data_IF_444785637697
#
_entry.id   IF_444785637697
#
_cell.length_a   1.000
_cell.length_b   1.000
_cell.length_c   1.000
_cell.angle_alpha   90.00
_cell.angle_beta   90.00
_cell.angle_gamma   90.00
#
_symmetry.space_group_name_H-M   'P 1'
#
loop_
_entity.id
_entity.type
_entity.pdbx_description
1 polymer ?
#
# COMPACT_ATOMS: atom_id res chain seq x y z
N UNK A 1 -43.61 -4.25 -13.51
CA UNK A 1 -43.02 -3.18 -14.54
C UNK A 1 -41.75 -2.68 -13.27
N UNK A 2 -40.86 -2.74 -14.07
CA UNK A 2 -39.19 -2.87 -13.38
C UNK A 2 -38.79 -1.35 -14.12
N UNK A 3 -38.39 -0.49 -12.94
CA UNK A 3 -37.76 0.74 -13.45
C UNK A 3 -36.51 0.90 -13.97
N UNK A 4 -36.19 1.40 -15.15
CA UNK A 4 -34.98 1.07 -15.79
C UNK A 4 -34.07 1.52 -14.66
N UNK A 5 -32.91 1.01 -14.18
CA UNK A 5 -31.70 0.94 -13.50
C UNK A 5 -31.41 1.81 -14.10
N UNK A 6 -31.24 3.47 -14.14
CA UNK A 6 -30.35 4.42 -14.69
C UNK A 6 -28.70 4.17 -14.55
N UNK A 7 -28.14 4.13 -15.81
CA UNK A 7 -27.15 3.58 -16.11
C UNK A 7 -25.92 4.57 -15.63
N UNK A 8 -25.63 4.50 -14.52
CA UNK A 8 -24.34 4.93 -13.93
C UNK A 8 -22.60 5.19 -14.53
N UNK A 9 -22.65 6.66 -14.89
CA UNK A 9 -22.03 6.86 -15.78
C UNK A 9 -20.45 7.46 -14.92
N UNK A 10 -19.38 7.57 -14.85
CA UNK A 10 -18.35 7.97 -14.96
C UNK A 10 -17.98 7.91 -13.54
N UNK A 11 -17.40 8.46 -12.78
CA UNK A 11 -16.83 8.29 -11.37
C UNK A 11 -18.16 7.60 -10.56
N UNK A 12 -18.87 7.83 -10.76
CA UNK A 12 -20.40 6.82 -9.80
C UNK A 12 -19.52 5.65 -10.31
N UNK A 13 -20.20 5.27 -11.61
CA UNK A 13 -19.64 3.89 -12.12
C UNK A 13 -18.42 2.94 -11.63
N UNK A 14 -17.04 3.85 -12.05
CA UNK A 14 -15.67 3.89 -11.24
C UNK A 14 -15.71 3.08 -10.06
N UNK A 15 -16.80 4.02 -9.06
CA UNK A 15 -16.78 3.49 -7.66
C UNK A 15 -17.39 2.34 -7.33
N UNK A 16 -18.07 2.28 -8.02
CA UNK A 16 -19.09 0.87 -8.11
C UNK A 16 -18.81 -0.73 -8.47
N UNK A 17 -17.75 -0.16 -9.34
CA UNK A 17 -16.46 -1.40 -9.76
C UNK A 17 -15.75 -1.73 -8.82
N UNK A 18 -14.71 -0.51 -8.06
CA UNK A 18 -13.99 -0.93 -7.28
C UNK A 18 -14.86 -1.37 -5.71
N UNK A 19 -15.82 -1.30 -5.59
CA UNK A 19 -16.60 -1.06 -4.29
C UNK A 19 -16.99 -2.71 -4.41
N UNK A 20 -16.95 -3.30 -5.57
CA UNK A 20 -17.28 -4.52 -6.16
C UNK A 20 -15.83 -5.29 -6.20
N UNK A 21 -14.84 -4.51 -6.66
CA UNK A 21 -14.03 -5.53 -6.78
C UNK A 21 -13.15 -5.68 -5.48
N UNK A 22 -13.37 -4.59 -4.49
CA UNK A 22 -13.08 -4.81 -3.44
C UNK A 22 -13.94 -6.21 -2.35
N UNK A 23 -14.92 -5.93 -2.39
CA UNK A 23 -16.22 -6.96 -2.12
C UNK A 23 -15.75 -8.80 -2.52
N UNK A 24 -15.41 -8.45 -3.56
CA UNK A 24 -15.03 -9.65 -4.58
C UNK A 24 -13.69 -10.24 -3.62
N UNK A 25 -12.33 -9.59 -3.44
CA UNK A 25 -11.26 -9.92 -3.17
C UNK A 25 -11.78 -9.91 -1.15
N UNK A 26 -12.32 -9.32 -1.09
CA UNK A 26 -12.81 -9.81 0.38
C UNK A 26 -13.65 -11.71 0.90
N UNK A 27 -14.19 -11.77 -0.23
CA UNK A 27 -14.76 -13.15 -0.60
C UNK A 27 -14.35 -14.51 -0.52
N UNK A 28 -13.26 -14.28 -1.75
CA UNK A 28 -12.48 -15.17 -2.45
C UNK A 28 -10.95 -14.95 -2.35
N UNK A 29 -10.34 -14.26 -1.93
CA UNK A 29 -8.93 -13.34 -2.06
C UNK A 29 -8.61 -13.48 -2.92
N UNK A 30 -7.44 -12.92 -3.63
CA UNK A 30 -6.80 -12.89 -4.91
C UNK A 30 -6.22 -13.92 -5.42
N UNK A 31 -6.29 -15.08 -4.85
CA UNK A 31 -6.34 -16.54 -6.26
C UNK A 31 -7.69 -16.63 -6.59
N UNK A 32 -8.55 -16.14 -6.12
CA UNK A 32 -10.05 -16.86 -7.11
C UNK A 32 -10.49 -15.17 -7.61
N UNK A 33 -10.03 -13.90 -7.43
CA UNK A 33 -10.35 -12.76 -7.67
C UNK A 33 -9.96 -12.95 -9.39
N UNK A 34 -11.19 -12.71 -10.09
CA UNK A 34 -11.76 -12.40 -11.57
C UNK A 34 -12.74 -11.04 -12.23
N UNK A 35 -12.00 -10.91 -13.39
CA UNK A 35 -12.79 -9.69 -13.50
C UNK A 35 -14.40 -9.91 -14.09
N UNK A 36 -14.69 -11.11 -14.23
CA UNK A 36 -15.83 -11.53 -14.94
C UNK A 36 -16.72 -11.38 -13.18
N UNK A 37 -16.16 -11.98 -12.30
CA UNK A 37 -17.37 -11.90 -10.92
C UNK A 37 -17.15 -10.11 -10.40
N UNK A 38 -16.11 -9.25 -10.59
CA UNK A 38 -16.28 -8.43 -10.63
C UNK A 38 -17.13 -7.30 -11.69
N UNK A 39 -16.95 -7.81 -12.98
CA UNK A 39 -18.28 -7.28 -13.46
C UNK A 39 -19.66 -7.57 -13.47
N UNK A 40 -19.52 -8.67 -13.30
CA UNK A 40 -20.73 -9.03 -12.71
C UNK A 40 -21.83 -8.41 -11.49
N UNK A 41 -20.47 -8.45 -10.19
CA UNK A 41 -21.35 -8.21 -9.15
C UNK A 41 -21.47 -6.46 -9.42
N UNK A 42 -20.84 -5.49 -10.41
CA UNK A 42 -20.89 -3.99 -10.54
C UNK A 42 -22.27 -3.99 -11.18
N UNK A 43 -22.96 -4.95 -12.33
CA UNK A 43 -23.95 -4.99 -13.02
C UNK A 43 -23.21 -4.19 -14.36
N UNK A 44 -21.98 -4.46 -14.57
CA UNK A 44 -21.59 -4.15 -15.56
C UNK A 44 -21.02 -5.03 -16.73
N UNK A 45 -20.32 -4.72 -17.48
CA UNK A 45 -19.47 -5.49 -18.45
C UNK A 45 -17.88 -5.55 -18.76
N UNK A 46 -17.46 -6.67 -18.97
CA UNK A 46 -15.55 -7.16 -18.83
C UNK A 46 -14.87 -5.91 -19.79
N UNK A 47 -15.66 -5.02 -21.01
CA UNK A 47 -15.39 -4.82 -21.82
C UNK A 47 -14.85 -2.83 -21.21
N UNK A 48 -16.00 -2.98 -20.97
CA UNK A 48 -16.07 -1.48 -19.26
C UNK A 48 -15.00 -1.54 -18.37
N UNK A 49 -14.75 -3.10 -17.72
CA UNK A 49 -13.23 -2.87 -16.58
C UNK A 49 -12.10 -3.07 -17.60
N UNK A 50 -11.61 -3.77 -18.47
CA UNK A 50 -10.44 -3.22 -19.37
C UNK A 50 -10.22 -2.56 -20.16
N UNK A 51 -11.44 -1.24 -20.17
CA UNK A 51 -11.09 0.60 -20.59
C UNK A 51 -9.99 1.25 -19.82
N UNK A 52 -10.26 0.74 -18.32
CA UNK A 52 -9.87 1.71 -17.16
C UNK A 52 -8.26 0.56 -16.55
N UNK A 53 -9.02 -0.32 -16.80
CA UNK A 53 -7.85 -1.69 -15.87
C UNK A 53 -7.63 -2.25 -16.78
N UNK A 54 -6.38 -2.79 -17.06
CA UNK A 54 -5.66 -3.33 -18.11
C UNK A 54 -5.78 -4.97 -17.71
N UNK A 55 -5.34 -5.49 -16.72
CA UNK A 55 -5.64 -6.51 -16.02
C UNK A 55 -6.40 -7.08 -14.69
N UNK A 56 -5.97 -7.95 -13.96
CA UNK A 56 -6.76 -7.89 -12.75
C UNK A 56 -6.17 -7.31 -11.56
N UNK A 57 -4.72 -7.61 -11.79
CA UNK A 57 -3.73 -7.12 -10.70
C UNK A 57 -3.89 -5.85 -10.45
N UNK A 58 -4.13 -5.03 -11.65
CA UNK A 58 -4.26 -3.43 -11.78
C UNK A 58 -5.65 -2.73 -10.89
N UNK A 59 -7.13 -3.63 -11.44
CA UNK A 59 -8.10 -3.71 -10.58
C UNK A 59 -7.96 -4.03 -9.32
N UNK A 60 -7.38 -4.91 -8.40
CA UNK A 60 -7.34 -5.41 -7.51
C UNK A 60 -6.42 -3.96 -6.50
N UNK A 61 -4.99 -3.60 -7.06
CA UNK A 61 -4.31 -2.67 -6.23
C UNK A 61 -5.66 -1.52 -6.48
N UNK A 62 -6.05 -0.74 -7.82
CA UNK A 62 -7.14 0.50 -7.55
C UNK A 62 -8.12 -0.28 -6.15
N UNK A 63 -9.16 -0.97 -6.45
CA UNK A 63 -9.96 -1.21 -5.34
C UNK A 63 -9.28 -0.94 -3.92
N UNK A 64 -7.95 -1.65 -3.58
CA UNK A 64 -7.60 -1.41 -1.95
C UNK A 64 -7.38 0.05 -2.14
N UNK A 65 -6.65 0.46 -2.97
CA UNK A 65 -6.12 1.57 -3.37
C UNK A 65 -7.02 2.99 -2.50
N UNK A 66 -8.59 2.47 -3.41
CA UNK A 66 -9.99 2.99 -2.95
C UNK A 66 -10.06 3.07 -1.22
N UNK A 67 -9.82 1.80 -0.27
CA UNK A 67 -10.41 1.48 0.50
C UNK A 67 -9.40 1.94 1.99
N UNK A 68 -8.17 2.71 1.15
CA UNK A 68 -7.16 2.50 2.15
C UNK A 68 -7.60 3.99 3.01
N UNK A 69 -7.68 4.02 4.21
CA UNK A 69 -7.89 5.49 5.12
C UNK A 69 -6.78 6.20 4.38
N UNK A 70 -7.34 7.68 4.53
CA UNK A 70 -6.12 8.81 4.53
C UNK A 70 -4.71 8.38 5.96
N UNK A 71 -3.99 8.69 4.94
CA UNK A 71 -2.19 8.21 5.88
C UNK A 71 -2.71 9.07 7.34
N UNK A 72 -3.29 9.80 7.62
CA UNK A 72 -3.53 10.84 8.81
C UNK A 72 -2.41 11.68 8.78
N UNK A 73 -2.45 12.36 10.01
CA UNK A 73 -1.64 13.20 10.39
C UNK A 73 -0.11 12.53 10.16
N UNK A 74 1.17 13.50 10.23
CA UNK A 74 2.37 12.79 10.49
C UNK A 74 2.94 12.27 11.93
N UNK A 75 3.07 11.65 12.76
CA UNK A 75 3.27 11.52 13.96
C UNK A 75 4.67 12.52 14.22
N UNK A 76 4.12 12.75 15.13
CA UNK A 76 4.87 14.22 16.17
C UNK A 76 4.60 13.91 17.57
N UNK A 77 5.42 13.30 17.92
CA UNK A 77 5.80 12.73 19.54
C UNK A 77 6.85 13.58 20.18
N UNK A 78 7.28 14.14 19.49
CA UNK A 78 8.61 14.60 20.29
C UNK A 78 9.73 14.10 20.24
N UNK A 79 9.69 12.98 19.66
CA UNK A 79 11.12 12.28 19.41
C UNK A 79 11.29 11.05 18.07
N UNK A 80 12.43 11.04 17.51
CA UNK A 80 12.75 10.19 16.08
C UNK A 80 11.98 8.93 16.56
N UNK A 81 12.13 8.11 17.37
CA UNK A 81 12.09 6.82 17.99
C UNK A 81 10.47 6.80 17.76
N UNK A 82 9.50 7.53 18.65
CA UNK A 82 8.08 7.07 19.10
C UNK A 82 7.85 7.37 17.63
N UNK A 83 8.30 8.61 16.70
CA UNK A 83 7.22 8.50 15.76
C UNK A 83 7.66 7.82 14.55
N UNK A 84 8.69 6.81 14.82
CA UNK A 84 9.06 6.11 13.73
C UNK A 84 7.81 4.64 14.17
N UNK A 85 8.41 4.37 15.87
CA UNK A 85 7.26 3.30 16.25
C UNK A 85 5.81 3.27 15.79
N UNK A 86 4.92 4.95 16.02
CA UNK A 86 3.95 5.06 15.47
C UNK A 86 3.28 4.69 13.61
N UNK A 87 4.31 5.40 13.06
CA UNK A 87 4.57 4.83 11.56
C UNK A 87 4.39 3.62 11.07
N UNK A 88 5.66 2.79 11.99
CA UNK A 88 5.48 1.24 11.48
C UNK A 88 4.29 0.93 12.42
N UNK A 89 4.23 1.06 13.30
CA UNK A 89 2.48 0.40 13.62
C UNK A 89 1.08 0.56 12.95
N UNK A 90 1.28 1.93 12.14
CA UNK A 90 0.19 2.45 11.53
C UNK A 90 0.47 1.88 10.18
N UNK A 91 1.61 1.16 9.66
CA UNK A 91 2.18 0.15 8.72
C UNK A 91 1.22 -0.76 8.76
N UNK A 92 1.70 -1.55 9.93
CA UNK A 92 1.60 -2.75 10.14
C UNK A 92 -0.56 -2.97 10.48
N UNK A 93 -1.16 -1.90 11.41
CA UNK A 93 -2.48 -2.21 11.29
C UNK A 93 -3.26 -2.42 9.61
N UNK A 94 -2.88 -1.57 8.56
CA UNK A 94 -2.87 -0.84 7.17
C UNK A 94 -2.52 -2.93 6.71
N UNK A 95 -1.36 -3.64 6.65
CA UNK A 95 -1.13 -4.67 6.48
C UNK A 95 -1.78 -5.89 6.80
N UNK A 96 -3.01 -5.72 7.05
CA UNK A 96 -3.75 -7.00 6.95
C UNK A 96 -3.15 -8.53 6.41
N UNK A 97 -4.40 -9.17 6.69
CA UNK A 97 -3.75 -11.12 6.09
C UNK A 97 -4.06 -10.61 4.30
N UNK A 98 -5.72 -10.09 3.97
CA UNK A 98 -5.68 -9.36 3.14
C UNK A 98 -4.80 -8.72 2.25
N UNK A 99 -4.23 -8.09 2.63
CA UNK A 99 -3.54 -7.36 1.85
C UNK A 99 -2.24 -7.83 1.44
N UNK A 100 -1.67 -8.85 2.77
CA UNK A 100 -0.53 -9.50 1.72
C UNK A 100 -1.09 -10.57 0.96
N UNK A 101 -1.75 -11.34 1.48
CA UNK A 101 -1.98 -12.18 0.17
C UNK A 101 -1.89 -11.31 -1.15
N UNK A 102 -3.30 -10.45 -1.51
CA UNK A 102 -3.03 -9.83 -2.45
C UNK A 102 -1.74 -9.53 -3.35
N UNK A 103 -1.12 -8.87 -2.45
CA UNK A 103 0.58 -8.20 -2.48
C UNK A 103 1.47 -9.76 -3.15
N UNK A 104 1.15 -10.68 -1.85
CA UNK A 104 2.14 -11.79 -2.60
C UNK A 104 1.70 -11.86 -3.95
N UNK A 105 0.16 -12.24 -4.16
CA UNK A 105 -0.38 -12.82 -5.18
C UNK A 105 0.16 -12.06 -6.75
N UNK A 106 -0.06 -11.03 -6.58
CA UNK A 106 0.05 -9.82 -7.51
C UNK A 106 1.58 -9.64 -7.52
N UNK A 107 2.69 -10.00 -6.55
CA UNK A 107 4.39 -10.12 -6.97
C UNK A 107 4.50 -11.86 -7.89
N UNK A 108 3.76 -12.85 -7.06
CA UNK A 108 3.92 -14.05 -7.83
C UNK A 108 3.37 -13.86 -9.21
N UNK A 109 2.44 -12.91 -9.72
CA UNK A 109 2.08 -12.74 -11.19
C UNK A 109 2.95 -11.94 -12.02
N UNK A 110 3.65 -11.11 -11.13
CA UNK A 110 4.49 -10.12 -12.08
C UNK A 110 5.78 -10.86 -12.86
N UNK A 111 5.78 -12.20 -12.33
CA UNK A 111 7.15 -13.17 -12.97
C UNK A 111 6.38 -13.85 -13.88
N UNK A 112 5.54 -13.58 -14.33
CA UNK A 112 4.81 -14.62 -15.27
C UNK A 112 4.29 -13.27 -16.05
N UNK A 113 3.96 -12.19 -16.30
CA UNK A 113 3.26 -10.99 -16.96
C UNK A 113 4.43 -9.75 -16.86
N UNK A 114 4.73 -9.00 -17.68
CA UNK A 114 5.44 -8.24 -17.66
C UNK A 114 4.99 -6.84 -17.49
N UNK A 115 3.62 -6.76 -17.98
CA UNK A 115 2.45 -5.67 -17.57
C UNK A 115 2.61 -5.64 -16.09
N UNK A 116 2.46 -6.40 -15.15
CA UNK A 116 1.76 -6.79 -13.67
C UNK A 116 3.45 -6.26 -13.22
N UNK A 117 4.46 -6.60 -13.59
CA UNK A 117 5.81 -6.10 -13.38
C UNK A 117 5.96 -4.77 -13.56
N UNK A 118 5.38 -4.01 -14.52
CA UNK A 118 5.38 -2.51 -14.49
C UNK A 118 4.79 -1.85 -14.22
N UNK A 119 3.38 -2.91 -13.68
CA UNK A 119 2.74 -2.22 -12.56
C UNK A 119 3.30 -1.88 -11.36
N UNK A 120 3.71 -3.11 -10.83
CA UNK A 120 4.84 -3.13 -9.19
C UNK A 120 5.58 -1.81 -9.86
N UNK A 121 6.67 -1.64 -10.69
CA UNK A 121 7.79 -1.01 -10.83
C UNK A 121 7.16 0.75 -10.97
N UNK A 122 6.03 1.20 -11.85
CA UNK A 122 5.30 2.20 -11.74
C UNK A 122 5.09 2.92 -10.27
N UNK A 123 4.52 1.97 -9.31
CA UNK A 123 4.43 2.03 -7.89
C UNK A 123 5.26 2.42 -6.84
N UNK A 124 6.63 1.87 -7.37
CA UNK A 124 8.05 1.98 -6.72
C UNK A 124 8.51 3.13 -6.80
N UNK A 125 7.95 3.90 -7.60
CA UNK A 125 8.20 5.22 -8.34
C UNK A 125 7.75 6.23 -8.02
N UNK A 126 6.28 6.12 -7.76
CA UNK A 126 5.13 7.25 -8.13
C UNK A 126 5.29 7.81 -5.78
N UNK A 127 5.29 9.47 -5.80
CA UNK A 127 4.98 9.46 -4.79
C UNK A 127 4.15 8.78 -3.79
N UNK A 128 4.21 8.61 -2.16
CA UNK A 128 3.55 7.89 -1.88
C UNK A 128 3.41 9.02 -0.41
N UNK A 129 2.02 9.15 -0.02
CA UNK A 129 1.64 9.51 1.46
C UNK A 129 2.52 8.90 2.39
N UNK A 130 2.93 7.60 2.85
CA UNK A 130 3.79 7.08 3.77
C UNK A 130 5.43 7.97 3.09
N UNK A 131 5.79 7.73 2.41
CA UNK A 131 7.63 8.32 1.86
C UNK A 131 7.24 9.87 2.14
N UNK A 132 6.04 10.65 1.51
CA UNK A 132 6.55 11.82 2.46
C UNK A 132 6.14 11.77 4.11
N UNK A 133 5.40 11.17 4.66
CA UNK A 133 5.49 11.19 6.57
C UNK A 133 6.92 11.09 6.77
N UNK A 134 7.60 9.40 5.97
CA UNK A 134 8.71 9.37 6.84
C UNK A 134 9.71 10.51 6.20
N UNK A 135 9.24 10.98 5.64
CA UNK A 135 10.70 12.13 5.09
C UNK A 135 10.10 13.59 6.03
N UNK A 136 9.22 13.83 6.49
CA UNK A 136 8.98 14.98 7.62
C UNK A 136 8.98 14.39 8.77
N UNK A 137 9.07 13.01 8.83
CA UNK A 137 9.44 12.59 10.82
C UNK A 137 11.13 12.75 10.51
N UNK A 138 11.76 12.51 9.47
CA UNK A 138 13.36 12.98 9.55
C UNK A 138 13.49 14.04 9.52
N UNK A 139 12.78 15.21 8.67
CA UNK A 139 13.23 16.44 8.87
C UNK A 139 13.50 16.94 10.05
N UNK A 140 12.17 17.21 11.07
CA UNK A 140 11.87 17.39 12.33
C UNK A 140 12.77 16.79 13.09
N UNK A 141 13.49 15.46 12.84
CA UNK A 141 14.68 14.58 13.66
C UNK A 141 15.67 15.68 13.71
N UNK A 142 16.04 15.60 12.21
CA UNK A 142 17.48 16.82 12.00
C UNK A 142 17.08 18.14 12.89
N UNK A 143 15.90 18.82 12.68
CA UNK A 143 15.54 20.34 12.92
C UNK A 143 16.09 19.72 14.45
N UNK A 144 15.78 18.91 15.28
CA UNK A 144 15.76 19.01 16.58
C UNK A 144 17.17 18.58 16.84
N UNK A 145 17.62 17.79 16.32
CA UNK A 145 19.30 17.69 16.33
C UNK A 145 19.41 16.26 16.85
N UNK A 146 18.30 15.30 16.65
CA UNK A 146 18.49 13.77 16.55
C UNK A 146 19.10 13.38 15.79
N UNK A 147 19.22 13.73 14.40
CA UNK A 147 20.04 13.16 13.23
C UNK A 147 21.02 14.49 12.57
N UNK A 148 22.03 13.71 12.24
CA UNK A 148 22.63 14.87 11.36
C UNK A 148 22.01 15.48 9.57
N UNK A 149 22.43 16.30 9.27
CA UNK A 149 22.21 16.43 7.90
C UNK A 149 21.97 14.85 6.91
N UNK A 150 21.20 14.66 6.33
CA UNK A 150 21.57 13.36 5.45
C UNK A 150 20.99 13.52 4.14
N UNK A 151 21.22 12.62 3.22
CA UNK A 151 20.00 12.58 1.89
C UNK A 151 19.25 11.23 2.28
N UNK A 152 17.91 11.06 2.07
CA UNK A 152 17.37 10.19 1.84
C UNK A 152 16.98 9.61 0.46
N UNK A 153 17.16 8.67 0.38
CA UNK A 153 17.25 8.02 -1.34
C UNK A 153 15.93 6.98 -1.42
N UNK A 154 15.47 7.21 -2.57
CA UNK A 154 13.92 6.66 -2.50
C UNK A 154 13.66 5.25 -2.04
N UNK A 155 15.06 4.45 -1.69
CA UNK A 155 14.59 3.53 -1.31
C UNK A 155 14.68 3.29 0.31
N UNK A 156 15.26 4.38 1.00
CA UNK A 156 15.23 4.92 2.64
C UNK A 156 13.96 5.07 3.46
N UNK A 157 13.57 6.15 2.01
CA UNK A 157 11.80 6.48 1.96
C UNK A 157 10.90 5.46 2.10
N UNK A 158 11.28 4.27 1.50
CA UNK A 158 10.31 3.03 1.63
C UNK A 158 10.78 2.05 2.57
N UNK A 159 11.97 2.29 3.00
CA UNK A 159 12.04 1.19 3.67
C UNK A 159 11.38 0.38 5.14
N UNK A 160 10.42 1.57 5.93
CA UNK A 160 9.87 1.13 6.78
C UNK A 160 8.19 0.24 6.21
N UNK A 161 7.43 0.46 4.88
CA UNK A 161 6.83 -0.31 3.99
C UNK A 161 7.28 -1.66 3.77
N UNK A 162 8.66 -1.93 3.49
CA UNK A 162 9.10 -3.14 2.63
C UNK A 162 9.58 -4.07 3.88
N UNK A 163 9.85 -3.66 4.84
CA UNK A 163 10.63 -3.84 5.96
C UNK A 163 8.86 -4.74 6.78
N UNK A 164 7.75 -3.80 7.23
CA UNK A 164 6.68 -4.59 7.63
C UNK A 164 6.10 -5.66 6.49
N UNK A 165 5.82 -5.16 5.93
CA UNK A 165 5.00 -5.85 4.73
C UNK A 165 5.61 -7.02 4.69
N UNK A 166 6.78 -7.26 4.22
CA UNK A 166 7.65 -8.56 4.26
C UNK A 166 7.89 -9.57 5.94
N UNK A 167 7.78 -8.87 6.70
CA UNK A 167 7.61 -9.85 7.89
C UNK A 167 6.61 -10.09 8.01
N UNK A 168 4.87 -9.68 7.78
CA UNK A 168 3.93 -9.87 7.47
C UNK A 168 3.82 -10.91 7.13
N UNK A 169 4.24 -10.94 5.41
CA UNK A 169 4.29 -11.98 4.70
C UNK A 169 5.13 -13.82 4.88
N UNK A 170 6.33 -13.06 5.66
CA UNK A 170 6.85 -14.68 6.04
C UNK A 170 5.99 -15.32 7.43
N UNK A 171 6.35 -14.12 8.24
CA UNK A 171 5.89 -14.34 9.45
C UNK A 171 4.46 -14.34 9.90
N UNK A 172 3.67 -13.95 9.31
CA UNK A 172 1.99 -13.44 9.58
C UNK A 172 1.66 -12.92 10.17
N UNK A 173 2.84 -12.24 11.14
CA UNK A 173 2.54 -11.85 12.49
C UNK A 173 3.04 -10.38 12.85
N UNK A 174 2.27 -9.23 13.33
CA UNK A 174 2.87 -8.27 13.39
C UNK A 174 3.08 -7.93 14.89
N UNK A 175 3.67 -8.30 16.09
CA UNK A 175 3.35 -7.98 17.44
C UNK A 175 4.51 -6.42 17.90
N UNK A 176 4.18 -5.82 19.05
CA UNK A 176 4.79 -4.68 19.91
C UNK A 176 6.09 -4.62 19.14
N UNK A 177 7.26 -6.19 20.05
CA UNK A 177 8.22 -6.28 19.77
C UNK A 177 9.09 -6.48 18.72
N UNK A 178 8.13 -7.18 17.52
CA UNK A 178 9.02 -6.94 15.67
C UNK A 178 9.03 -5.74 15.33
N UNK A 179 7.35 -4.86 15.72
CA UNK A 179 8.03 -3.72 15.51
C UNK A 179 9.06 -2.65 15.53
N UNK A 180 9.71 -2.96 17.05
CA UNK A 180 10.54 -2.28 18.07
C UNK A 180 12.02 -2.40 17.73
N UNK A 181 11.88 -4.15 17.04
CA UNK A 181 13.37 -4.39 16.82
C UNK A 181 12.96 -3.83 14.90
N UNK A 182 12.68 -3.86 14.24
CA UNK A 182 12.83 -3.55 12.76
C UNK A 182 13.19 -1.83 13.42
N UNK A 183 12.08 -0.91 14.29
CA UNK A 183 12.77 0.43 14.12
C UNK A 183 14.28 0.53 14.99
N UNK A 184 14.23 0.13 15.88
CA UNK A 184 15.82 -0.03 16.76
C UNK A 184 17.34 -0.16 16.28
N UNK A 185 16.95 -1.71 15.62
CA UNK A 185 18.11 -2.65 15.24
C UNK A 185 17.89 -2.40 13.32
N UNK A 186 17.37 -2.00 12.72
CA UNK A 186 17.44 -1.85 11.28
C UNK A 186 16.95 -0.28 10.64
N UNK A 187 15.94 0.56 11.28
CA UNK A 187 15.80 1.56 9.92
C UNK A 187 16.00 2.68 11.18
N UNK A 188 16.57 2.88 12.56
CA UNK A 188 17.21 4.00 13.01
C UNK A 188 18.54 3.68 12.77
N UNK A 189 19.66 2.83 12.87
CA UNK A 189 20.63 2.32 12.58
C UNK A 189 20.88 2.47 10.85
N UNK A 190 20.22 2.04 10.10
CA UNK A 190 20.22 2.85 8.67
C UNK A 190 20.35 4.32 8.48
N UNK A 191 19.02 5.18 9.15
CA UNK A 191 18.86 6.50 9.42
C UNK A 191 20.54 7.26 9.79
N UNK A 192 21.04 6.86 10.73
CA UNK A 192 22.06 7.55 11.51
C UNK A 192 23.55 7.19 10.32
N UNK A 193 23.51 5.94 9.30
CA UNK A 193 24.03 5.77 8.65
C UNK A 193 24.55 6.37 7.63
N UNK A 194 23.22 7.17 7.04
CA UNK A 194 23.08 8.07 5.79
C UNK A 194 23.72 9.36 5.97
N UNK A 195 24.48 9.81 5.03
CA UNK A 195 25.33 11.14 4.88
C UNK A 195 24.98 12.36 4.34
N UNK A 196 24.75 13.42 3.35
CA UNK A 196 25.10 13.99 3.02
C UNK A 196 26.35 13.92 2.03
N UNK A 197 26.32 13.91 0.56
CA UNK A 197 27.34 13.73 -0.23
C UNK A 197 27.65 14.89 -0.45
#
# INVERSE_FOLDING_TARGET
MSEPKSRRRGAELERAILDAAWAELREVGYARFTVEAVAARAGTSKPVLYRRWKNRAELAVAAWQQRMPAFGDVPDTGALRSDLLTLFTRIGLRTGSMMSEMVAGVMAEAFRHPEVADLLRSRLTQPMPLTEAVREIVERAVARGELAPLHLPPRALRAPLDLVRNEYITCQALDGAVLEELVDDIYLPLLRGLRLD
#
